data_IF_812972659283
#
_entry.id   IF_812972659283
#
_cell.length_a   1.000
_cell.length_b   1.000
_cell.length_c   1.000
_cell.angle_alpha   90.00
_cell.angle_beta   90.00
_cell.angle_gamma   90.00
#
_symmetry.space_group_name_H-M   'P 1'
#
loop_
_entity.id
_entity.type
_entity.pdbx_description
1 polymer ?
#
# COMPACT_ATOMS: atom_id res chain seq x y z
N UNK A 1 6.65 -34.70 -5.27
CA UNK A 1 5.99 -33.17 -5.08
C UNK A 1 4.63 -33.07 -4.44
N UNK A 2 4.76 -32.38 -2.64
CA UNK A 2 3.56 -32.92 -2.57
C UNK A 2 2.44 -31.95 -3.07
N UNK A 3 0.99 -32.28 -3.53
CA UNK A 3 0.30 -31.37 -3.99
C UNK A 3 -1.23 -31.05 -2.80
N UNK A 4 -0.29 -30.75 -1.49
CA UNK A 4 -0.93 -30.76 -0.26
C UNK A 4 -0.71 -29.00 -0.37
N UNK A 5 0.16 -28.04 -0.78
CA UNK A 5 0.21 -26.75 -0.40
C UNK A 5 -0.52 -25.59 -0.77
N UNK A 6 -0.77 -26.26 -2.13
CA UNK A 6 -1.14 -25.21 -3.08
C UNK A 6 -2.84 -25.72 -2.96
N UNK A 7 -3.74 -26.55 -2.94
CA UNK A 7 -4.92 -26.66 -2.00
C UNK A 7 -5.32 -25.77 -1.16
N UNK A 8 -4.40 -25.59 0.21
CA UNK A 8 -4.15 -24.85 1.14
C UNK A 8 -4.31 -23.12 1.14
N UNK A 9 -3.32 -22.66 0.19
CA UNK A 9 -3.70 -21.49 0.01
C UNK A 9 -5.03 -21.07 -0.98
N UNK A 10 -5.30 -21.94 -2.12
CA UNK A 10 -7.23 -21.94 -2.53
C UNK A 10 -8.04 -21.75 -1.57
N UNK A 11 -7.96 -22.94 -0.66
CA UNK A 11 -8.84 -22.81 -0.05
C UNK A 11 -8.99 -22.01 1.39
N UNK A 12 -7.66 -21.42 1.63
CA UNK A 12 -8.26 -19.87 2.03
C UNK A 12 -8.57 -18.55 1.48
N UNK A 13 -8.02 -18.83 0.37
CA UNK A 13 -8.81 -17.88 -0.71
C UNK A 13 -10.17 -18.05 -1.08
N UNK A 14 -11.05 -19.07 -0.87
CA UNK A 14 -12.13 -19.74 -0.91
C UNK A 14 -12.79 -19.24 0.02
N UNK A 15 -12.46 -19.74 0.93
CA UNK A 15 -12.70 -19.40 2.79
C UNK A 15 -12.81 -17.91 2.84
N UNK A 16 -11.99 -16.89 2.41
CA UNK A 16 -12.17 -15.62 2.23
C UNK A 16 -12.80 -14.83 1.75
N UNK A 17 -13.63 -15.49 0.34
CA UNK A 17 -14.86 -14.90 -0.34
C UNK A 17 -16.15 -15.50 0.64
N UNK A 18 -16.73 -16.46 0.99
CA UNK A 18 -17.15 -16.93 1.70
C UNK A 18 -18.17 -16.49 3.32
N UNK A 19 -17.16 -16.19 4.23
CA UNK A 19 -16.60 -15.59 5.54
C UNK A 19 -17.10 -13.86 5.22
N UNK A 20 -17.05 -13.07 3.73
CA UNK A 20 -17.24 -11.89 4.03
C UNK A 20 -18.76 -11.30 4.44
N UNK A 21 -19.71 -12.80 4.39
CA UNK A 21 -21.24 -11.89 4.75
C UNK A 21 -21.37 -12.69 6.18
N UNK A 22 -20.18 -13.71 6.40
CA UNK A 22 -20.82 -13.93 7.96
C UNK A 22 -20.20 -13.26 8.88
N UNK A 23 -18.76 -12.66 8.98
CA UNK A 23 -18.15 -11.80 10.34
C UNK A 23 -18.36 -10.42 10.48
N UNK A 24 -20.08 -10.09 9.85
CA UNK A 24 -20.06 -8.75 11.28
C UNK A 24 -20.33 -9.03 12.77
N UNK A 25 -19.48 -10.17 13.24
CA UNK A 25 -19.47 -10.05 14.82
C UNK A 25 -18.24 -10.62 15.32
N UNK A 26 -16.79 -8.95 15.36
CA UNK A 26 -16.28 -9.43 16.57
C UNK A 26 -15.94 -8.57 16.85
N UNK A 27 -16.87 -8.18 18.59
CA UNK A 27 -16.84 -7.09 19.66
C UNK A 27 -15.79 -7.04 20.60
N UNK A 28 -13.99 -6.45 19.84
CA UNK A 28 -13.29 -6.14 20.50
C UNK A 28 -12.56 -5.28 19.60
N UNK A 29 -12.85 -3.82 19.70
CA UNK A 29 -12.79 -2.74 19.19
C UNK A 29 -12.28 -1.82 20.35
N UNK A 30 -10.69 -2.03 20.48
CA UNK A 30 -10.01 -0.87 21.06
C UNK A 30 -10.36 0.33 20.77
N UNK A 31 -11.46 1.23 20.52
CA UNK A 31 -11.28 2.43 20.21
C UNK A 31 -10.40 3.47 20.52
N UNK A 32 -9.27 3.37 19.65
CA UNK A 32 -8.53 4.67 19.39
C UNK A 32 -9.41 5.53 19.30
N UNK A 33 -9.41 6.95 19.45
CA UNK A 33 -10.45 7.88 19.55
C UNK A 33 -9.97 8.11 18.10
N UNK A 34 -8.96 8.39 17.44
CA UNK A 34 -8.18 8.48 16.29
C UNK A 34 -8.77 7.73 15.48
N UNK A 35 -8.65 6.21 15.51
CA UNK A 35 -9.42 5.32 14.38
C UNK A 35 -10.79 5.32 14.23
N UNK A 36 -11.62 6.32 13.57
CA UNK A 36 -13.29 6.23 12.90
C UNK A 36 -12.92 5.33 12.36
N UNK A 37 -13.91 3.96 13.34
CA UNK A 37 -14.46 2.67 12.52
C UNK A 37 -13.84 1.99 12.14
N UNK A 38 -12.53 2.04 12.08
CA UNK A 38 -11.73 1.04 12.01
C UNK A 38 -11.22 0.82 10.42
N UNK A 39 -10.95 2.70 9.72
CA UNK A 39 -10.50 2.88 8.62
C UNK A 39 -9.25 2.38 8.05
N UNK A 40 -8.26 2.42 8.92
CA UNK A 40 -7.05 2.26 9.04
C UNK A 40 -6.72 0.76 9.65
N UNK A 41 -7.14 -0.20 9.83
CA UNK A 41 -6.95 -1.37 10.42
C UNK A 41 -7.41 -2.43 9.76
N UNK A 42 -7.97 -2.62 8.33
CA UNK A 42 -8.67 -3.70 7.73
C UNK A 42 -7.60 -3.59 6.71
N UNK A 43 -6.40 -3.51 6.58
CA UNK A 43 -6.19 -3.64 4.92
C UNK A 43 -6.32 -4.67 4.01
N UNK A 44 -7.45 -4.30 3.22
CA UNK A 44 -8.72 -5.05 2.31
C UNK A 44 -8.43 -4.74 0.89
N UNK A 45 -7.05 -3.75 0.80
CA UNK A 45 -6.54 -3.68 -0.51
C UNK A 45 -4.79 -4.55 -0.42
N UNK A 46 -4.73 -4.98 -1.48
CA UNK A 46 -3.38 -5.37 -2.32
C UNK A 46 -2.99 -4.80 -3.37
N UNK A 47 -2.21 -4.26 -2.84
CA UNK A 47 -1.52 -3.00 -3.88
C UNK A 47 -0.53 -3.87 -5.15
N UNK A 48 0.04 -4.42 -5.93
CA UNK A 48 0.71 -5.15 -6.71
C UNK A 48 1.13 -4.38 -8.01
N UNK A 49 2.42 -4.85 -8.34
CA UNK A 49 3.54 -4.20 -9.56
C UNK A 49 3.00 -4.92 -10.62
N UNK A 50 2.96 -3.88 -11.51
CA UNK A 50 2.76 -4.19 -13.03
C UNK A 50 4.15 -4.12 -13.71
N UNK A 51 4.47 -5.44 -14.47
CA UNK A 51 5.34 -5.40 -15.25
C UNK A 51 6.05 -4.59 -16.18
N UNK A 52 4.98 -4.02 -17.28
CA UNK A 52 4.77 -3.36 -18.12
C UNK A 52 3.50 -3.05 -18.83
N UNK A 53 3.66 -1.86 -20.17
CA UNK A 53 2.38 -0.83 -20.37
C UNK A 53 1.30 -2.41 -21.16
N UNK A 54 1.81 -3.21 -21.73
CA UNK A 54 1.94 -4.48 -22.21
C UNK A 54 1.00 -5.02 -21.44
N UNK A 55 1.29 -5.76 -20.05
CA UNK A 55 0.94 -6.29 -18.91
C UNK A 55 -0.65 -5.84 -18.21
N UNK A 56 -0.27 -4.66 -18.25
CA UNK A 56 -1.20 -3.56 -18.18
C UNK A 56 -2.35 -2.92 -18.49
N UNK A 57 -2.20 -2.94 -19.94
CA UNK A 57 -3.20 -3.35 -21.08
C UNK A 57 -3.78 -4.43 -20.91
N UNK A 58 -3.08 -5.78 -21.10
CA UNK A 58 -4.32 -7.06 -20.84
C UNK A 58 -5.04 -7.11 -20.13
N UNK A 59 -4.47 -6.66 -18.58
CA UNK A 59 -4.99 -6.85 -16.95
C UNK A 59 -5.98 -5.79 -17.48
N UNK A 60 -6.30 -4.83 -18.10
CA UNK A 60 -7.34 -3.92 -17.88
C UNK A 60 -8.66 -3.90 -18.92
N UNK A 61 -7.97 -4.72 -19.97
CA UNK A 61 -9.11 -5.19 -21.19
C UNK A 61 -9.94 -6.56 -20.50
N UNK A 62 -9.02 -7.67 -20.18
CA UNK A 62 -9.49 -8.57 -19.54
C UNK A 62 -9.84 -8.96 -17.39
N UNK A 63 -10.06 -8.24 -17.41
CA UNK A 63 -9.67 -7.53 -15.94
C UNK A 63 -9.44 -8.89 -15.26
N UNK A 64 -8.29 -9.18 -14.91
CA UNK A 64 -7.47 -10.01 -14.19
C UNK A 64 -6.31 -9.52 -14.08
N UNK A 65 -5.68 -9.61 -12.84
CA UNK A 65 -3.96 -9.79 -13.02
C UNK A 65 -3.67 -11.00 -12.19
N UNK A 66 -2.20 -11.51 -12.71
CA UNK A 66 -1.70 -12.62 -12.29
C UNK A 66 -0.36 -12.30 -11.70
N UNK A 67 -0.01 -13.47 -10.97
CA UNK A 67 1.31 -13.09 -10.12
C UNK A 67 1.96 -14.23 -9.87
N UNK A 68 3.37 -14.94 -9.75
CA UNK A 68 3.89 -16.20 -9.27
C UNK A 68 3.31 -16.46 -7.90
N UNK A 69 3.11 -17.60 -7.50
CA UNK A 69 2.36 -18.13 -6.10
C UNK A 69 3.51 -17.74 -5.23
N UNK A 70 5.26 -18.36 -6.11
CA UNK A 70 6.17 -18.34 -5.13
C UNK A 70 6.56 -16.63 -4.83
N UNK A 71 6.00 -15.71 -5.25
CA UNK A 71 6.02 -14.26 -4.72
C UNK A 71 4.97 -14.08 -3.75
N UNK A 72 3.93 -14.87 -3.38
CA UNK A 72 3.25 -14.43 -2.39
C UNK A 72 3.26 -15.71 -1.21
N UNK A 73 4.39 -14.27 -0.48
CA UNK A 73 5.37 -15.22 0.66
C UNK A 73 4.60 -15.29 2.23
N UNK A 74 3.19 -14.22 2.19
CA UNK A 74 1.87 -14.54 2.62
C UNK A 74 0.74 -13.56 2.09
N UNK A 75 -0.26 -14.26 1.84
CA UNK A 75 -1.54 -13.61 1.36
C UNK A 75 -1.71 -13.13 2.65
N UNK A 76 -2.72 -11.86 2.92
CA UNK A 76 -3.62 -11.73 3.92
C UNK A 76 -5.03 -12.10 3.75
N UNK A 77 -5.05 -12.17 4.66
CA UNK A 77 -6.71 -12.52 4.81
C UNK A 77 -7.65 -11.33 4.66
N UNK A 78 -8.55 -11.46 3.64
CA UNK A 78 -9.66 -10.54 3.58
C UNK A 78 -9.24 -9.22 2.96
N UNK A 79 -8.47 -9.73 1.68
CA UNK A 79 -8.34 -8.93 0.61
C UNK A 79 -9.85 -8.76 -0.50
N UNK A 80 -10.35 -7.73 -0.22
CA UNK A 80 -11.27 -7.35 -1.19
C UNK A 80 -10.87 -7.04 -2.50
N UNK A 81 -9.89 -6.22 -2.58
CA UNK A 81 -9.45 -5.23 -4.01
C UNK A 81 -8.37 -5.47 -4.40
N UNK A 82 -7.76 -5.07 -5.76
CA UNK A 82 -6.44 -5.17 -5.99
C UNK A 82 -6.43 -3.78 -6.61
N UNK A 83 -5.12 -2.94 -6.57
CA UNK A 83 -4.53 -2.08 -6.97
C UNK A 83 -3.01 -2.33 -7.62
N UNK A 84 -3.21 -1.63 -9.28
CA UNK A 84 -2.38 -1.37 -9.85
C UNK A 84 -1.06 -0.71 -9.75
N UNK A 85 0.11 -1.01 -9.00
CA UNK A 85 1.45 -0.30 -9.12
C UNK A 85 1.76 0.04 -10.53
N UNK A 86 1.81 1.16 -10.74
CA UNK A 86 2.72 1.51 -12.31
C UNK A 86 4.11 1.81 -11.82
N UNK A 87 5.17 1.13 -11.94
CA UNK A 87 6.44 1.73 -11.76
C UNK A 87 7.03 2.70 -12.39
N UNK A 88 7.36 3.75 -12.15
CA UNK A 88 8.20 4.97 -13.20
C UNK A 88 9.01 4.28 -13.37
N UNK A 89 9.65 4.60 -15.11
CA UNK A 89 10.74 3.67 -15.31
C UNK A 89 12.01 4.83 -14.69
N UNK A 90 13.50 4.08 -15.34
CA UNK A 90 14.65 4.54 -14.25
C UNK A 90 15.27 5.09 -16.13
N UNK A 91 15.35 6.55 -16.34
CA UNK A 91 15.62 6.70 -17.43
C UNK A 91 16.76 6.32 -18.20
N UNK A 92 17.46 5.32 -17.99
CA UNK A 92 18.26 4.06 -19.18
C UNK A 92 17.70 2.53 -19.35
N UNK A 93 16.23 2.44 -18.97
CA UNK A 93 15.76 0.92 -19.97
C UNK A 93 14.55 1.53 -20.16
N UNK A 94 14.01 1.70 -21.05
CA UNK A 94 12.63 1.52 -22.21
C UNK A 94 11.06 1.60 -20.82
N UNK A 95 10.97 3.39 -20.88
CA UNK A 95 10.00 3.79 -20.31
C UNK A 95 8.50 2.79 -20.23
N UNK A 96 8.76 2.30 -18.60
CA UNK A 96 7.36 0.95 -18.06
C UNK A 96 6.62 1.97 -18.17
N UNK A 97 6.12 3.09 -17.75
CA UNK A 97 5.09 3.92 -17.62
C UNK A 97 5.18 5.30 -17.35
N UNK A 98 6.88 5.87 -17.05
CA UNK A 98 7.56 7.02 -17.04
C UNK A 98 6.56 8.17 -16.59
N UNK A 99 5.45 9.42 -16.41
CA UNK A 99 5.08 10.44 -15.80
C UNK A 99 3.64 9.31 -15.53
N UNK A 100 3.26 8.40 -16.42
CA UNK A 100 2.19 7.95 -15.95
C UNK A 100 2.20 6.98 -14.20
N UNK A 101 3.58 6.75 -14.32
CA UNK A 101 3.75 5.69 -13.00
C UNK A 101 3.17 6.09 -11.70
N UNK A 102 2.68 5.23 -10.88
CA UNK A 102 1.91 5.48 -9.26
C UNK A 102 1.46 4.28 -9.72
N UNK A 103 0.04 4.83 -8.56
CA UNK A 103 -0.77 4.30 -8.99
C UNK A 103 -2.33 4.88 -8.83
N UNK A 104 -3.00 4.18 -9.71
CA UNK A 104 -4.38 5.23 -11.01
C UNK A 104 -5.53 4.40 -10.84
N UNK A 105 -5.39 2.77 -10.88
CA UNK A 105 -6.16 1.38 -11.22
C UNK A 105 -6.32 0.77 -9.83
N UNK A 106 -7.51 0.29 -9.55
CA UNK A 106 -8.15 -0.67 -8.30
C UNK A 106 -9.17 -1.38 -9.41
N UNK A 107 -9.11 -2.62 -8.96
CA UNK A 107 -10.78 -3.76 -9.33
C UNK A 107 -11.26 -4.01 -7.92
N UNK A 108 -12.17 -4.63 -7.85
CA UNK A 108 -12.70 -5.35 -6.68
C UNK A 108 -12.91 -6.34 -6.97
N UNK A 109 -12.02 -7.61 -6.34
CA UNK A 109 -11.60 -9.25 -6.60
C UNK A 109 -13.02 -9.77 -6.69
N UNK A 110 -13.00 -10.48 -7.78
CA UNK A 110 -14.44 -11.34 -8.07
C UNK A 110 -14.00 -12.64 -7.54
N UNK A 111 -12.88 -13.55 -7.65
CA UNK A 111 -11.83 -14.79 -7.15
C UNK A 111 -10.80 -15.15 -7.76
N UNK A 112 -9.95 -15.87 -7.38
CA UNK A 112 -8.98 -16.13 -7.76
C UNK A 112 -8.69 -17.92 -7.59
N UNK A 113 -7.84 -18.02 -8.79
CA UNK A 113 -7.88 -19.54 -9.04
C UNK A 113 -6.10 -19.68 -8.96
N UNK A 114 -5.58 -20.71 -8.90
CA UNK A 114 -4.23 -21.23 -9.54
C UNK A 114 -3.97 -21.76 -10.73
N UNK A 115 -3.15 -21.23 -11.99
CA UNK A 115 -3.02 -22.21 -13.16
C UNK A 115 -1.65 -22.46 -13.60
N UNK A 116 -1.08 -23.19 -14.29
CA UNK A 116 0.02 -23.04 -14.65
C UNK A 116 0.09 -21.75 -15.93
N UNK A 117 1.38 -21.22 -15.89
CA UNK A 117 2.04 -19.63 -16.65
C UNK A 117 1.20 -20.11 -18.18
N UNK A 118 1.55 -21.24 -18.58
CA UNK A 118 0.87 -21.69 -20.13
C UNK A 118 -0.49 -21.37 -20.40
N UNK A 119 -1.55 -21.26 -19.31
CA UNK A 119 -2.86 -21.61 -19.64
C UNK A 119 -3.03 -19.66 -19.35
N UNK A 120 -2.21 -18.80 -19.38
CA UNK A 120 -2.69 -17.51 -19.80
C UNK A 120 -2.75 -17.51 -21.42
N UNK A 121 -3.67 -16.93 -21.74
CA UNK A 121 -3.86 -16.44 -23.42
C UNK A 121 -3.64 -15.42 -23.63
N UNK A 122 -3.71 -14.36 -22.73
CA UNK A 122 -4.07 -12.84 -22.19
C UNK A 122 -2.21 -12.41 -23.17
N UNK A 123 -1.50 -13.00 -22.18
CA UNK A 123 -0.06 -12.78 -22.19
C UNK A 123 1.24 -13.87 -22.19
N UNK A 124 1.79 -14.25 -23.36
CA UNK A 124 2.20 -15.30 -23.84
C UNK A 124 3.93 -15.74 -22.77
N UNK A 125 3.79 -16.64 -22.02
CA UNK A 125 5.07 -17.42 -21.51
C UNK A 125 5.95 -16.91 -22.09
N UNK A 126 7.41 -17.26 -20.92
CA UNK A 126 8.85 -17.01 -21.73
C UNK A 126 8.69 -18.75 -21.81
N UNK A 127 10.08 -18.64 -22.86
CA UNK A 127 10.34 -20.06 -22.63
C UNK A 127 11.08 -21.16 -21.05
N UNK A 128 10.40 -21.63 -20.67
CA UNK A 128 11.07 -22.11 -19.98
C UNK A 128 10.13 -22.04 -18.42
N UNK A 129 9.41 -21.03 -18.55
CA UNK A 129 8.72 -20.50 -17.64
C UNK A 129 7.12 -21.16 -17.36
N UNK A 130 6.61 -21.91 -18.63
CA UNK A 130 5.04 -22.38 -18.75
C UNK A 130 5.02 -22.95 -17.90
N UNK A 131 5.35 -23.80 -16.95
CA UNK A 131 4.67 -24.74 -16.21
C UNK A 131 4.79 -24.26 -14.69
N UNK A 132 4.97 -22.55 -14.53
CA UNK A 132 5.37 -21.97 -13.28
C UNK A 132 3.86 -21.59 -12.46
N UNK A 133 3.92 -22.26 -11.45
CA UNK A 133 2.59 -21.87 -10.90
C UNK A 133 2.19 -20.38 -10.61
N UNK A 134 1.25 -20.12 -11.17
CA UNK A 134 0.70 -18.86 -10.65
C UNK A 134 -0.69 -18.76 -10.09
N UNK A 135 -0.99 -17.46 -9.53
CA UNK A 135 -2.17 -17.07 -8.92
C UNK A 135 -2.58 -16.00 -9.63
N UNK A 136 -3.99 -16.44 -10.81
CA UNK A 136 -4.78 -15.50 -11.31
C UNK A 136 -5.94 -15.44 -10.51
N UNK A 137 -6.20 -13.63 -10.51
CA UNK A 137 -7.10 -12.44 -9.59
C UNK A 137 -8.35 -11.91 -10.82
N UNK A 138 -9.32 -12.32 -11.02
CA UNK A 138 -10.27 -11.97 -11.46
C UNK A 138 -11.06 -11.12 -11.05
N UNK A 139 -11.24 -9.54 -11.74
CA UNK A 139 -11.75 -8.39 -10.57
C UNK A 139 -12.96 -8.44 -11.40
N UNK A 140 -14.08 -7.62 -11.14
CA UNK A 140 -15.59 -7.47 -11.36
C UNK A 140 -15.45 -6.50 -12.38
N UNK A 141 -14.78 -5.18 -12.31
CA UNK A 141 -14.26 -3.67 -12.41
C UNK A 141 -12.84 -3.43 -12.23
N UNK A 142 -12.61 -2.35 -13.02
CA UNK A 142 -11.55 -1.98 -13.11
C UNK A 142 -11.68 -0.41 -12.72
N UNK A 143 -11.55 0.65 -11.49
CA UNK A 143 -11.82 1.75 -11.33
C UNK A 143 -10.63 2.87 -11.40
N UNK A 144 -10.83 3.86 -11.62
CA UNK A 144 -10.05 5.13 -11.73
C UNK A 144 -10.24 5.39 -10.28
N UNK A 145 -8.78 6.31 -9.83
CA UNK A 145 -8.70 7.17 -8.94
C UNK A 145 -7.84 8.00 -8.70
N UNK A 146 -7.91 9.37 -7.77
CA UNK A 146 -6.43 10.42 -8.04
C UNK A 146 -5.36 9.49 -8.38
N UNK A 147 -4.77 10.06 -8.62
CA UNK A 147 -3.04 9.51 -9.16
C UNK A 147 -2.41 9.69 -7.86
N UNK A 148 -2.01 8.53 -7.20
CA UNK A 148 -1.06 8.39 -6.28
C UNK A 148 0.57 8.29 -6.78
N UNK A 149 1.08 9.43 -6.58
CA UNK A 149 2.56 9.95 -6.90
C UNK A 149 3.71 8.47 -6.00
N UNK A 150 4.46 7.92 -6.71
CA UNK A 150 5.15 7.53 -5.72
C UNK A 150 6.89 7.98 -5.99
N UNK A 151 6.74 8.57 -4.45
CA UNK A 151 7.68 9.03 -3.82
C UNK A 151 9.25 8.69 -3.72
N UNK A 152 8.98 7.27 -2.96
CA UNK A 152 10.29 6.28 -2.96
C UNK A 152 10.31 4.93 -3.61
N UNK A 153 10.73 4.58 -3.84
CA UNK A 153 11.50 3.38 -4.99
C UNK A 153 11.16 2.23 -3.77
N UNK A 154 10.55 2.11 -3.92
CA UNK A 154 10.42 0.51 -3.16
C UNK A 154 10.24 -0.64 -3.94
N UNK A 155 11.01 -1.67 -4.09
CA UNK A 155 11.02 -3.03 -5.12
C UNK A 155 10.24 -4.14 -4.37
N UNK A 156 9.07 -3.71 -3.29
CA UNK A 156 8.19 -5.05 -3.29
C UNK A 156 7.20 -5.06 -4.31
N UNK A 157 7.59 -6.33 -4.47
CA UNK A 157 6.28 -7.10 -5.63
C UNK A 157 4.49 -6.62 -5.16
N UNK A 158 4.52 -6.82 -3.99
CA UNK A 158 3.08 -6.47 -3.77
C UNK A 158 3.77 -5.51 -1.81
N UNK A 159 2.60 -4.90 -1.46
CA UNK A 159 2.20 -4.23 -0.67
C UNK A 159 0.46 -3.80 0.02
N UNK A 160 0.52 -3.81 1.15
CA UNK A 160 -1.12 -3.05 1.26
C UNK A 160 -1.69 -2.40 2.05
N UNK A 161 -2.85 -1.89 1.93
CA UNK A 161 -3.17 -0.48 2.40
C UNK A 161 -4.83 -1.06 2.85
N UNK A 162 -5.65 0.11 3.13
CA UNK A 162 -7.15 0.45 2.83
C UNK A 162 -7.47 0.80 2.30
N UNK A 163 -8.69 0.76 1.38
CA UNK A 163 -9.82 1.04 0.59
C UNK A 163 -9.49 3.05 1.05
N UNK A 164 -9.53 3.28 2.04
CA UNK A 164 -9.52 4.78 2.30
C UNK A 164 -8.76 5.14 2.06
N UNK A 165 -6.99 4.60 2.38
CA UNK A 165 -6.57 5.39 2.27
C UNK A 165 -5.50 5.37 0.71
N UNK A 166 -6.51 4.20 0.09
CA UNK A 166 -5.97 4.07 -1.86
C UNK A 166 -6.92 5.46 -2.32
N UNK A 167 -8.28 5.80 -1.69
CA UNK A 167 -9.14 6.58 -2.12
C UNK A 167 -8.61 8.15 -2.05
N UNK A 168 -7.41 8.35 -1.43
CA UNK A 168 -7.54 9.36 -0.33
C UNK A 168 -5.75 10.41 -0.37
N UNK A 169 -5.32 8.89 -0.70
CA UNK A 169 -3.52 9.32 -0.79
C UNK A 169 -3.40 10.18 -2.00
N UNK A 170 -2.42 11.07 -1.78
CA UNK A 170 -1.58 11.56 -3.18
C UNK A 170 -0.45 11.10 -3.53
N UNK A 171 0.32 10.11 -2.19
CA UNK A 171 1.22 9.76 -2.77
C UNK A 171 1.23 8.35 -1.81
N UNK A 172 2.68 7.61 -2.54
CA UNK A 172 2.86 6.66 -2.21
C UNK A 172 2.70 5.95 -0.27
N UNK A 173 3.83 7.35 0.41
CA UNK A 173 3.94 7.20 1.98
C UNK A 173 2.50 7.17 2.66
N UNK A 174 1.49 7.89 2.13
CA UNK A 174 -0.03 7.92 2.39
C UNK A 174 -0.72 6.85 2.58
N UNK A 175 -0.66 5.90 2.02
CA UNK A 175 -0.83 4.40 1.89
C UNK A 175 -0.68 3.82 2.61
N UNK A 176 0.61 4.16 3.39
CA UNK A 176 1.09 3.04 5.45
C UNK A 176 0.57 3.94 6.19
N UNK A 177 -0.34 5.18 6.14
CA UNK A 177 -0.69 5.50 7.53
C UNK A 177 -1.29 4.56 8.59
N UNK A 178 -1.87 4.81 9.64
CA UNK A 178 -2.59 3.82 10.49
C UNK A 178 -3.46 5.05 11.46
N UNK A 179 -3.43 5.95 11.42
CA UNK A 179 -4.70 6.82 12.25
C UNK A 179 -5.04 7.90 11.53
N UNK A 180 -6.21 8.29 11.77
CA UNK A 180 -6.21 9.55 11.31
C UNK A 180 -5.50 11.08 11.90
N UNK A 181 -5.29 10.77 12.98
CA UNK A 181 -4.21 11.73 13.80
C UNK A 181 -2.83 11.73 13.23
N UNK A 182 -1.99 10.33 12.71
CA UNK A 182 -0.65 10.30 11.43
C UNK A 182 -1.56 11.04 10.02
N UNK A 183 -2.18 11.13 9.36
CA UNK A 183 -2.89 11.46 8.26
C UNK A 183 -2.93 13.09 8.18
N UNK A 184 -3.45 13.57 9.60
CA UNK A 184 -3.35 14.88 9.69
C UNK A 184 -2.12 15.67 10.22
N UNK A 185 -1.15 14.87 11.10
CA UNK A 185 0.19 15.33 10.81
C UNK A 185 0.51 15.69 9.47
N UNK A 186 0.91 14.40 9.10
CA UNK A 186 1.33 14.65 7.67
C UNK A 186 0.63 15.40 6.50
N UNK A 187 -0.20 16.07 6.40
CA UNK A 187 -1.13 17.02 5.69
C UNK A 187 -0.43 18.07 6.29
N UNK A 188 -0.16 18.02 7.48
CA UNK A 188 0.56 19.36 7.87
C UNK A 188 1.77 19.51 7.58
N UNK A 189 2.54 18.62 7.80
CA UNK A 189 4.37 18.60 7.25
C UNK A 189 4.25 18.56 5.86
N UNK A 190 3.56 18.11 4.68
CA UNK A 190 3.49 18.42 3.17
C UNK A 190 2.74 19.59 2.87
N UNK A 191 2.56 20.43 3.53
CA UNK A 191 1.80 22.31 3.34
C UNK A 191 3.14 22.66 3.42
N UNK A 192 3.95 22.05 4.67
CA UNK A 192 5.39 22.78 5.04
C UNK A 192 6.32 22.57 4.30
N UNK A 193 6.28 21.40 3.84
CA UNK A 193 7.37 21.09 3.07
C UNK A 193 7.26 21.82 1.39
N UNK A 194 6.13 22.23 0.86
CA UNK A 194 5.64 22.70 -0.17
C UNK A 194 6.62 23.88 -0.21
N UNK A 195 6.14 24.86 1.03
CA UNK A 195 5.92 26.18 1.57
C UNK A 195 7.63 26.31 1.60
N UNK A 196 8.35 25.57 2.40
CA UNK A 196 9.87 25.80 2.47
C UNK A 196 11.03 24.95 1.65
N UNK A 197 10.12 24.47 0.62
CA UNK A 197 10.85 23.50 -0.30
C UNK A 197 12.07 22.17 0.55
N UNK A 198 11.46 21.93 1.37
CA UNK A 198 12.24 20.86 2.36
C UNK A 198 11.68 19.19 2.48
N UNK A 199 12.16 18.04 2.09
CA UNK A 199 11.99 16.86 1.79
C UNK A 199 11.48 16.21 3.12
N UNK A 200 10.31 15.36 2.75
CA UNK A 200 9.77 14.61 3.78
C UNK A 200 10.14 13.28 3.62
N UNK A 201 10.91 12.64 4.80
CA UNK A 201 11.28 11.19 5.35
C UNK A 201 10.56 10.21 6.34
N UNK A 202 10.48 8.97 5.60
CA UNK A 202 9.91 8.14 6.50
C UNK A 202 10.99 7.75 7.22
N UNK A 203 11.26 7.53 8.74
CA UNK A 203 12.16 7.14 9.64
C UNK A 203 11.51 5.33 9.79
N UNK A 204 12.01 4.85 9.00
CA UNK A 204 11.20 3.19 9.93
C UNK A 204 11.96 2.75 10.97
N UNK A 205 12.20 2.90 11.74
CA UNK A 205 12.29 1.84 13.22
C UNK A 205 11.62 0.84 13.03
N UNK A 206 12.67 -0.17 12.71
CA UNK A 206 11.72 -1.41 12.99
C UNK A 206 12.42 -1.95 13.85
N UNK A 207 10.91 -1.94 15.18
CA UNK A 207 11.06 -2.70 16.46
C UNK A 207 11.35 -4.22 16.13
N UNK A 208 12.99 -4.44 16.37
CA UNK A 208 13.12 -5.79 16.67
C UNK A 208 11.88 -6.45 17.28
N UNK A 209 11.51 -7.22 16.64
CA UNK A 209 10.76 -9.14 17.28
C UNK A 209 8.70 -8.95 17.31
N UNK A 210 8.96 -7.89 17.37
CA UNK A 210 6.88 -7.99 17.55
C UNK A 210 5.99 -7.25 17.31
N UNK A 211 4.63 -7.60 16.56
CA UNK A 211 3.89 -7.58 16.07
C UNK A 211 3.17 -6.04 16.16
N UNK A 212 3.60 -5.40 17.57
CA UNK A 212 2.75 -4.39 18.21
C UNK A 212 3.17 -2.79 17.69
N UNK A 213 2.91 -2.21 17.75
CA UNK A 213 3.27 -0.74 17.51
C UNK A 213 4.35 0.11 16.48
N UNK A 214 4.54 -0.26 15.28
CA UNK A 214 5.56 0.50 14.56
C UNK A 214 5.31 2.09 14.87
N UNK A 215 6.28 2.65 16.08
CA UNK A 215 6.26 3.70 16.44
C UNK A 215 6.96 4.66 14.61
N UNK A 216 5.68 5.66 14.31
CA UNK A 216 6.39 6.22 12.97
C UNK A 216 6.62 7.70 13.26
N UNK A 217 8.13 7.11 12.48
CA UNK A 217 9.18 8.18 12.87
C UNK A 217 8.93 9.38 11.25
N UNK A 218 9.09 10.16 11.18
CA UNK A 218 9.01 11.12 10.14
C UNK A 218 10.14 12.22 10.26
N UNK A 219 10.95 12.24 9.18
CA UNK A 219 11.70 14.21 9.17
C UNK A 219 11.54 14.85 8.20
N UNK A 220 11.33 16.06 8.66
CA UNK A 220 11.10 17.19 7.28
C UNK A 220 12.39 18.35 7.62
N UNK A 221 12.96 18.20 6.69
CA UNK A 221 14.71 18.31 6.77
C UNK A 221 15.30 17.85 8.09
N UNK A 222 15.68 18.58 8.51
CA UNK A 222 16.56 18.10 10.34
C UNK A 222 15.43 17.82 11.15
N UNK A 223 14.23 18.30 11.13
CA UNK A 223 13.36 17.85 12.62
C UNK A 223 12.90 16.36 12.50
N UNK A 224 12.95 16.18 13.53
CA UNK A 224 12.25 14.52 13.70
C UNK A 224 10.91 15.01 14.61
N UNK A 225 9.82 13.82 13.65
CA UNK A 225 8.30 14.00 14.44
C UNK A 225 8.15 12.59 14.41
N UNK A 226 7.80 12.51 15.74
CA UNK A 226 7.33 10.99 16.32
C UNK A 226 6.05 10.98 16.56
N UNK A 227 5.15 9.60 16.26
CA UNK A 227 3.76 9.34 16.54
C UNK A 227 3.56 8.35 17.34
N UNK A 228 2.99 8.52 17.93
CA UNK A 228 2.80 6.92 19.07
C UNK A 228 1.25 6.86 19.81
N UNK A 229 0.77 6.79 18.84
CA UNK A 229 -1.05 6.36 19.33
C UNK A 229 -1.40 8.29 18.91
N UNK A 230 -2.00 8.58 20.32
CA UNK A 230 -2.20 10.13 20.76
C UNK A 230 -0.99 10.87 20.96
N UNK A 231 0.25 10.30 20.95
CA UNK A 231 0.90 11.53 21.12
C UNK A 231 1.89 11.82 19.63
N UNK A 232 2.09 13.12 19.71
CA UNK A 232 3.13 13.83 18.81
C UNK A 232 4.39 13.99 19.19
N UNK A 233 5.34 13.91 18.99
CA UNK A 233 6.92 14.00 19.53
C UNK A 233 7.41 15.20 18.27
N UNK A 234 7.53 16.56 18.56
CA UNK A 234 8.98 17.04 17.68
C UNK A 234 9.73 17.40 18.52
N UNK A 235 10.92 16.60 17.87
CA UNK A 235 12.49 17.22 18.76
C UNK A 235 12.07 16.71 20.16
N UNK A 236 11.31 15.51 20.35
CA UNK A 236 11.21 15.09 21.98
C UNK A 236 10.64 15.53 22.68
N UNK A 237 9.65 16.94 21.70
CA UNK A 237 9.05 17.70 22.83
C UNK A 237 7.58 17.16 22.50
N UNK A 238 6.28 16.88 23.31
CA UNK A 238 4.48 16.58 23.02
C UNK A 238 4.39 17.75 22.89
N UNK A 239 3.89 17.97 21.53
CA UNK A 239 3.37 18.85 20.86
C UNK A 239 2.00 18.93 20.64
N UNK A 240 0.42 19.56 20.92
CA UNK A 240 -0.88 19.36 20.37
C UNK A 240 -1.19 19.25 19.13
N UNK A 241 -1.90 18.82 18.51
CA UNK A 241 -2.20 18.75 16.93
C UNK A 241 -1.83 20.43 16.67
N UNK A 242 -3.20 20.95 17.11
CA UNK A 242 -3.38 22.81 16.65
C UNK A 242 -1.92 23.06 16.23
N UNK A 243 -1.19 23.20 17.48
CA UNK A 243 0.59 23.51 17.25
C UNK A 243 1.32 23.17 16.59
N UNK A 244 1.17 21.89 15.98
CA UNK A 244 2.23 21.45 14.70
C UNK A 244 2.84 22.56 14.00
N UNK A 245 1.87 23.15 13.38
CA UNK A 245 2.02 23.67 12.21
C UNK A 245 3.39 24.84 12.68
N UNK A 246 2.79 25.85 13.72
CA UNK A 246 3.62 26.76 14.03
C UNK A 246 5.03 26.30 15.05
N UNK A 247 4.93 25.40 15.26
CA UNK A 247 6.32 24.63 16.01
C UNK A 247 7.41 24.18 15.05
N UNK A 248 6.59 23.40 13.60
CA UNK A 248 7.61 23.13 12.65
C UNK A 248 7.85 24.27 11.88
N UNK A 249 7.37 25.35 11.54
CA UNK A 249 7.64 26.72 10.99
C UNK A 249 8.61 27.27 12.14
N UNK A 250 8.85 27.39 13.15
CA UNK A 250 9.53 28.17 13.79
C UNK A 250 10.63 27.27 14.17
N UNK A 251 10.57 26.13 14.01
CA UNK A 251 12.09 25.22 14.02
C UNK A 251 12.81 25.16 12.76
N UNK A 252 11.84 25.03 11.91
CA UNK A 252 12.68 25.53 10.22
C UNK A 252 13.09 26.87 10.23
N UNK A 253 12.55 27.55 10.50
CA UNK A 253 13.06 29.19 10.70
C UNK A 253 14.77 29.22 11.28
N UNK A 254 15.04 28.62 12.37
CA UNK A 254 15.85 28.75 13.28
C UNK A 254 17.37 28.26 12.44
N UNK A 255 17.40 27.33 11.58
CA UNK A 255 18.34 27.21 10.77
C UNK A 255 18.86 27.80 9.59
N UNK A 256 18.58 28.76 9.32
CA UNK A 256 18.95 30.01 8.40
C UNK A 256 19.42 31.18 9.13
N UNK A 257 20.94 30.18 9.65
CA UNK A 257 21.87 31.56 9.78
C UNK A 257 23.06 31.27 9.03
#
# INVERSE_FOLDING_TARGET
MLPGSTKLITRQLEKIIDQSSLEARSDRVVIDEYDEGGKFKHENVMIANVKDRNHFKAYKENKFYHIPISSLSKLRPNIEYLAFYQPKGNGNNNDKFSEEGGVRYYGKIKSCKEYNREECVEIKSRPGTEKKQYLRIELEEIKETTKIEPIQYGTRLISYTTIYLLKKAENTHELKLGSSLELEVYKIMKKISKAKEVEIKKISSKAKNDEEEIIKEYSIGDINIKIDGAIIKVINKIVLLKNIETELISKLGAYKK
#
